data_IF_239335980470
#
_entry.id   IF_239335980470
#
_cell.length_a   1.000
_cell.length_b   1.000
_cell.length_c   1.000
_cell.angle_alpha   90.00
_cell.angle_beta   90.00
_cell.angle_gamma   90.00
#
_symmetry.space_group_name_H-M   'P 1'
#
loop_
_entity.id
_entity.type
_entity.pdbx_description
1 polymer ?
#
# COMPACT_ATOMS: atom_id res chain seq x y z
N UNK A 1 15.72 1.65 -8.27
CA UNK A 1 15.09 2.13 -7.25
C UNK A 1 14.35 1.53 -6.70
N UNK A 2 14.17 1.64 -5.29
CA UNK A 2 13.47 0.21 -4.05
C UNK A 2 12.18 1.14 -3.46
N UNK A 3 10.78 0.84 -4.65
CA UNK A 3 9.62 0.93 -3.84
C UNK A 3 9.30 0.13 -2.91
N UNK A 4 8.75 0.83 -2.13
CA UNK A 4 7.23 0.56 -0.96
C UNK A 4 5.87 0.28 -1.61
N UNK A 5 4.86 0.09 -1.46
CA UNK A 5 3.67 0.17 -1.51
C UNK A 5 2.53 -0.27 -0.38
N UNK A 6 2.35 0.54 -0.23
CA UNK A 6 0.76 0.13 1.05
C UNK A 6 0.32 -0.79 0.40
N UNK A 7 -0.57 -1.57 1.11
CA UNK A 7 -1.33 -2.61 0.15
C UNK A 7 -1.81 -3.44 1.39
N UNK A 8 -3.64 -3.23 1.26
CA UNK A 8 -4.83 -3.52 2.16
C UNK A 8 -5.37 -4.26 1.79
N UNK A 9 -5.91 -5.25 2.59
CA UNK A 9 -6.97 -6.83 2.23
C UNK A 9 -8.35 -6.18 2.77
N UNK A 10 -9.08 -6.02 1.73
CA UNK A 10 -10.43 -5.46 2.42
C UNK A 10 -11.74 -6.63 2.20
N UNK A 11 -13.03 -6.62 2.74
CA UNK A 11 -13.98 -7.42 2.32
C UNK A 11 -14.08 -7.24 0.82
N UNK A 12 -14.65 -8.18 -0.47
CA UNK A 12 -14.95 -7.28 -1.26
C UNK A 12 -16.65 -6.83 -1.79
N UNK A 13 -16.12 -5.57 -2.71
CA UNK A 13 -17.13 -4.66 -2.20
C UNK A 13 -18.22 -5.30 -3.14
N UNK A 14 -17.83 -6.38 -4.18
CA UNK A 14 -19.22 -6.78 -4.80
C UNK A 14 -20.06 -7.88 -4.25
N UNK A 15 -19.64 -8.34 -2.71
CA UNK A 15 -20.28 -8.65 -1.56
C UNK A 15 -21.04 -8.42 -0.85
N UNK A 16 -22.31 -8.07 -0.38
CA UNK A 16 -23.38 -7.63 0.69
C UNK A 16 -22.40 -7.89 2.13
N UNK A 17 -22.27 -6.35 2.90
CA UNK A 17 -21.50 -6.84 3.84
C UNK A 17 -22.72 -7.27 5.10
N UNK A 18 -22.54 -7.58 6.17
CA UNK A 18 -23.07 -7.95 7.54
C UNK A 18 -21.85 -7.25 8.30
N UNK A 19 -23.00 -7.11 9.33
CA UNK A 19 -22.24 -6.11 10.74
C UNK A 19 -22.19 -7.50 12.02
N UNK A 20 -21.52 -7.64 12.53
CA UNK A 20 -21.38 -8.13 13.75
C UNK A 20 -22.04 -7.88 15.00
N UNK A 21 -23.27 -8.68 15.27
CA UNK A 21 -24.33 -8.09 16.23
C UNK A 21 -23.48 -8.15 17.70
N UNK A 22 -22.25 -8.39 18.26
CA UNK A 22 -21.73 -8.16 19.29
C UNK A 22 -21.13 -6.87 19.60
N UNK A 23 -20.23 -6.44 18.50
CA UNK A 23 -19.72 -4.88 18.16
C UNK A 23 -19.83 -4.49 17.34
N UNK A 24 -20.91 -4.09 16.52
CA UNK A 24 -21.14 -3.58 15.55
C UNK A 24 -20.37 -3.19 14.28
N UNK A 25 -18.97 -3.69 14.15
CA UNK A 25 -18.41 -3.66 13.24
C UNK A 25 -18.28 -4.73 12.04
N UNK A 26 -17.99 -4.34 11.06
CA UNK A 26 -18.37 -5.27 9.58
C UNK A 26 -17.46 -6.21 9.51
N UNK A 27 -18.05 -7.44 9.77
CA UNK A 27 -18.21 -8.95 9.74
C UNK A 27 -16.97 -8.73 8.45
N UNK A 28 -15.49 -9.30 8.92
CA UNK A 28 -14.43 -9.18 7.70
C UNK A 28 -14.01 -11.11 7.94
N UNK A 29 -15.31 -11.90 7.92
CA UNK A 29 -15.02 -13.27 7.49
C UNK A 29 -14.81 -13.64 6.37
N UNK A 30 -14.30 -14.75 6.45
CA UNK A 30 -14.07 -15.40 4.70
C UNK A 30 -12.53 -14.91 3.79
N UNK A 31 -12.54 -15.20 3.12
CA UNK A 31 -11.46 -14.27 1.75
C UNK A 31 -11.72 -12.87 1.72
N UNK A 32 -10.94 -12.14 1.99
CA UNK A 32 -10.55 -10.56 1.45
C UNK A 32 -9.50 -10.64 -0.07
N UNK A 33 -9.80 -9.60 -0.27
CA UNK A 33 -9.34 -9.34 -1.71
C UNK A 33 -8.54 -8.24 -1.17
N UNK A 34 -7.32 -7.48 -2.53
CA UNK A 34 -6.80 -7.04 -2.78
C UNK A 34 -7.35 -5.46 -2.81
N UNK A 35 -7.34 -4.48 -1.75
CA UNK A 35 -8.36 -3.28 -2.58
C UNK A 35 -7.68 -2.39 -3.99
N UNK A 36 -8.79 -2.49 -4.62
CA UNK A 36 -8.83 -2.09 -6.10
C UNK A 36 -7.70 -0.94 -6.40
N UNK A 37 -8.15 -0.26 -5.43
CA UNK A 37 -7.32 1.05 -5.29
C UNK A 37 -5.91 1.07 -4.61
N UNK A 38 -5.47 -0.27 -4.88
CA UNK A 38 -3.86 -0.52 -4.35
C UNK A 38 -3.41 -0.64 -5.26
N UNK A 39 -4.22 -1.51 -6.15
CA UNK A 39 -3.90 -1.60 -7.42
C UNK A 39 -3.01 -0.85 -8.11
N UNK A 40 -3.56 0.50 -8.52
CA UNK A 40 -2.90 1.52 -9.08
C UNK A 40 -1.84 1.65 -8.67
N UNK A 41 -1.23 1.35 -7.02
CA UNK A 41 -0.31 2.01 -6.74
C UNK A 41 0.79 0.95 -7.16
N UNK A 42 0.54 -0.60 -6.88
CA UNK A 42 1.42 -1.76 -7.22
C UNK A 42 1.61 -1.28 -8.70
N UNK A 43 1.17 -1.08 -9.57
CA UNK A 43 1.12 -1.16 -10.88
C UNK A 43 2.39 0.39 -11.44
N UNK A 44 1.87 1.42 -10.46
CA UNK A 44 2.46 2.35 -10.43
C UNK A 44 4.41 2.40 -10.22
N UNK A 45 4.37 1.75 -9.31
CA UNK A 45 5.60 1.10 -8.71
C UNK A 45 6.39 -0.06 -9.91
N UNK A 46 6.17 -0.89 -10.17
CA UNK A 46 6.40 -1.51 -11.35
C UNK A 46 6.61 -0.73 -12.60
N UNK A 47 5.66 -0.03 -12.73
CA UNK A 47 6.27 0.78 -14.22
C UNK A 47 7.78 1.55 -13.85
N UNK A 48 7.67 2.13 -12.52
CA UNK A 48 8.43 3.57 -12.00
C UNK A 48 9.88 3.16 -12.17
N UNK A 49 9.90 1.25 -11.38
CA UNK A 49 10.89 0.47 -11.40
C UNK A 49 11.15 -0.03 -13.25
N UNK A 50 10.32 -0.34 -13.60
CA UNK A 50 11.06 -0.64 -15.37
C UNK A 50 11.51 0.46 -15.97
N UNK A 51 11.28 1.77 -15.66
CA UNK A 51 11.55 2.78 -16.97
C UNK A 51 13.07 3.09 -15.75
N UNK A 52 13.22 2.83 -14.79
CA UNK A 52 14.49 3.03 -13.93
C UNK A 52 15.37 2.43 -14.25
N UNK A 53 15.41 1.34 -14.65
CA UNK A 53 15.90 -0.09 -15.14
C UNK A 53 16.28 -1.13 -14.18
N UNK A 54 16.41 -0.36 -13.03
CA UNK A 54 16.71 -1.42 -11.99
C UNK A 54 16.15 -1.06 -10.43
N UNK A 55 16.28 -1.88 -9.41
CA UNK A 55 15.36 -1.95 -8.46
C UNK A 55 14.45 -2.98 -8.28
N UNK A 56 13.54 -3.19 -6.96
CA UNK A 56 12.63 -3.64 -7.08
C UNK A 56 10.96 -2.99 -6.18
N UNK A 57 10.12 -3.72 -6.37
CA UNK A 57 8.79 -3.61 -5.76
C UNK A 57 8.68 -4.31 -4.22
N UNK A 58 8.19 -3.46 -3.40
CA UNK A 58 7.98 -4.66 -2.51
C UNK A 58 6.69 -4.37 -1.71
N UNK A 59 5.77 -5.02 -1.11
CA UNK A 59 4.65 -4.73 -0.94
C UNK A 59 4.63 -4.52 0.85
N UNK A 60 3.93 -4.06 1.90
CA UNK A 60 3.54 -3.85 3.25
C UNK A 60 2.18 -4.01 3.62
N UNK A 61 1.91 -4.86 4.45
CA UNK A 61 0.08 -4.74 4.75
C UNK A 61 0.14 -5.08 6.11
N UNK A 62 -1.11 -4.47 7.14
CA UNK A 62 -1.37 -4.83 8.33
C UNK A 62 -2.56 -5.34 8.52
N UNK A 63 -2.34 -7.19 8.81
CA UNK A 63 -4.00 -7.98 8.65
C UNK A 63 -3.91 -8.42 10.59
N UNK A 64 -4.66 -8.18 11.36
CA UNK A 64 -4.61 -8.87 12.32
C UNK A 64 -4.68 -10.06 12.75
N UNK A 65 -5.20 -10.35 11.57
CA UNK A 65 -5.99 -12.25 11.65
C UNK A 65 -5.10 -12.60 10.39
N UNK A 66 -4.08 -12.67 9.93
CA UNK A 66 -3.00 -13.05 9.03
C UNK A 66 -3.79 -13.50 7.72
N UNK A 67 -4.39 -12.49 7.14
CA UNK A 67 -4.95 -12.92 6.03
C UNK A 67 -3.95 -11.78 4.93
N UNK A 68 -3.83 -12.97 3.70
CA UNK A 68 -2.86 -12.78 2.72
C UNK A 68 -3.42 -12.12 1.32
N UNK A 69 -4.83 -12.58 1.19
CA UNK A 69 -5.23 -12.96 0.03
C UNK A 69 -4.93 -11.72 -0.91
N UNK A 70 -5.13 -10.33 -0.36
CA UNK A 70 -4.79 -9.19 -1.25
C UNK A 70 -3.18 -9.04 -1.53
N UNK A 71 -2.17 -9.19 -0.38
CA UNK A 71 -1.21 -9.33 -0.65
C UNK A 71 -0.47 -10.38 -1.29
N UNK A 72 -0.83 -11.01 -1.57
CA UNK A 72 -0.44 -12.34 -2.56
C UNK A 72 -0.76 -12.11 -4.01
N UNK A 73 -2.39 -11.48 -4.62
CA UNK A 73 -2.25 -10.56 -5.60
C UNK A 73 -1.15 -9.54 -6.05
N UNK A 74 -1.09 -8.80 -5.00
CA UNK A 74 0.04 -7.55 -5.40
C UNK A 74 1.46 -9.03 -5.74
N UNK A 75 1.87 -9.77 -5.20
CA UNK A 75 2.87 -10.25 -5.77
C UNK A 75 2.85 -10.61 -6.75
N UNK A 76 1.68 -11.43 -7.10
CA UNK A 76 1.34 -12.18 -8.26
C UNK A 76 1.15 -10.83 -9.62
N UNK A 77 0.93 -9.42 -9.28
CA UNK A 77 1.09 -8.77 -10.27
C UNK A 77 2.16 -8.35 -10.43
N UNK A 78 3.31 -8.51 -9.49
CA UNK A 78 4.74 -8.35 -10.05
C UNK A 78 5.79 -8.00 -8.72
N UNK A 79 5.07 -7.67 -7.69
CA UNK A 79 5.99 -7.16 -6.42
C UNK A 79 6.88 -8.51 -5.74
N UNK A 80 8.02 -8.38 -6.10
CA UNK A 80 9.38 -8.80 -5.62
C UNK A 80 8.79 -9.67 -4.00
N UNK A 81 8.86 -9.24 -2.67
CA UNK A 81 8.65 -9.63 -1.20
C UNK A 81 7.25 -8.65 -0.98
N UNK A 82 7.18 -9.10 0.04
CA UNK A 82 6.19 -8.53 1.26
C UNK A 82 6.73 -8.29 2.60
N UNK A 83 5.70 -7.85 3.54
CA UNK A 83 6.24 -7.83 4.58
C UNK A 83 4.74 -7.94 5.23
N UNK A 84 4.29 -8.42 6.30
CA UNK A 84 3.16 -8.44 6.49
C UNK A 84 3.19 -8.52 8.33
N UNK A 85 2.58 -7.29 8.93
CA UNK A 85 2.03 -6.72 9.94
C UNK A 85 0.85 -7.97 10.57
N UNK A 86 1.18 -9.16 11.56
CA UNK A 86 -0.27 -9.50 11.85
C UNK A 86 -0.06 -9.70 13.70
N UNK A 87 -1.08 -9.28 14.31
CA UNK A 87 -1.15 -9.74 15.68
C UNK A 87 -2.28 -9.18 15.85
N UNK A 88 -3.41 -9.90 16.82
CA UNK A 88 -4.41 -9.81 17.19
C UNK A 88 -5.10 -8.71 18.22
N UNK A 89 -3.93 -8.09 18.24
CA UNK A 89 -3.72 -6.78 19.42
C UNK A 89 -4.19 -5.73 18.39
N UNK A 90 -3.76 -5.82 16.97
CA UNK A 90 -3.91 -5.09 16.10
C UNK A 90 -5.55 -4.79 15.55
N UNK A 91 -6.42 -5.47 15.74
CA UNK A 91 -7.72 -5.48 15.69
C UNK A 91 -8.47 -4.01 16.11
N UNK A 92 -9.14 -3.69 15.41
CA UNK A 92 -9.53 -2.76 15.20
C UNK A 92 -8.66 -0.85 15.71
N UNK A 93 -7.76 -0.94 15.34
CA UNK A 93 -6.95 -0.06 15.06
C UNK A 93 -7.38 1.11 14.15
N UNK A 94 -7.52 2.29 14.37
CA UNK A 94 -7.62 3.77 13.86
C UNK A 94 -6.45 3.67 12.97
N UNK A 95 -6.74 4.64 12.33
CA UNK A 95 -5.91 5.32 11.05
C UNK A 95 -4.36 5.52 11.26
N UNK A 96 -4.34 6.31 12.44
CA UNK A 96 -2.81 6.29 12.98
C UNK A 96 -2.09 5.53 13.82
N UNK A 97 -2.65 4.39 14.52
CA UNK A 97 -2.21 2.92 14.93
C UNK A 97 -1.62 2.19 13.84
N UNK A 98 -2.61 2.46 12.66
CA UNK A 98 -1.90 1.57 11.99
C UNK A 98 -1.37 2.45 10.79
N UNK A 99 -1.02 3.91 10.72
CA UNK A 99 -0.06 4.35 10.02
C UNK A 99 1.51 4.44 11.03
N UNK A 100 1.65 4.13 12.16
CA UNK A 100 2.29 4.04 13.13
C UNK A 100 2.77 2.42 12.92
N UNK A 101 2.21 1.80 12.77
CA UNK A 101 2.68 0.03 12.33
C UNK A 101 3.04 0.36 11.11
N UNK A 102 2.59 0.13 9.86
CA UNK A 102 3.14 0.57 8.65
C UNK A 102 4.74 1.21 8.40
N UNK A 103 4.75 2.48 9.30
CA UNK A 103 5.55 3.07 9.33
C UNK A 103 6.92 2.33 10.03
N UNK A 104 6.38 1.54 11.15
CA UNK A 104 8.20 1.19 11.86
C UNK A 104 7.89 -0.40 11.10
N UNK A 105 7.21 -1.03 10.29
CA UNK A 105 7.76 -1.88 9.75
C UNK A 105 8.33 -1.35 8.10
N UNK A 106 8.01 -0.61 7.59
CA UNK A 106 8.88 0.29 6.63
C UNK A 106 10.40 0.46 7.09
N UNK A 107 10.59 1.12 8.17
CA UNK A 107 11.83 1.46 8.67
C UNK A 107 12.27 0.08 9.04
N UNK A 108 11.92 -1.24 9.04
CA UNK A 108 12.67 -2.52 9.70
C UNK A 108 12.81 -3.14 8.05
N UNK A 109 12.06 -2.63 6.70
CA UNK A 109 12.32 -3.07 5.37
C UNK A 109 13.86 -2.96 5.18
N UNK A 110 13.98 -1.73 5.62
CA UNK A 110 15.67 -0.78 5.16
C UNK A 110 14.68 0.45 4.25
N UNK A 111 16.22 1.03 3.77
CA UNK A 111 15.91 2.14 2.30
C UNK A 111 15.25 2.16 1.61
N UNK A 112 14.15 2.98 1.63
CA UNK A 112 13.19 2.95 0.36
C UNK A 112 13.31 4.19 -0.33
N UNK A 113 13.09 4.39 -1.97
CA UNK A 113 13.47 5.74 -2.74
C UNK A 113 11.93 6.53 -2.30
N UNK A 114 10.95 5.79 -2.64
CA UNK A 114 9.54 5.76 -2.46
C UNK A 114 8.39 5.12 -2.06
N UNK A 115 7.87 6.01 -1.42
CA UNK A 115 6.80 4.98 -0.69
C UNK A 115 5.55 5.47 -1.60
N UNK A 116 4.47 4.61 -1.86
CA UNK A 116 3.39 4.03 -2.81
C UNK A 116 1.90 3.78 -1.86
N UNK A 117 1.07 4.55 -1.37
CA UNK A 117 -0.88 4.47 -1.05
C UNK A 117 -1.46 4.65 -1.94
N UNK A 118 -2.51 3.90 -2.02
CA UNK A 118 -3.70 4.66 -2.76
C UNK A 118 -4.44 5.99 -1.84
N UNK A 119 -4.93 6.52 -2.36
CA UNK A 119 -5.54 7.59 -1.59
C UNK A 119 -6.75 7.67 -0.43
N UNK A 120 -6.78 6.54 -0.74
CA UNK A 120 -7.98 5.48 0.18
C UNK A 120 -8.02 4.48 0.15
N UNK A 121 -8.61 3.62 1.26
CA UNK A 121 -8.93 2.35 0.77
C UNK A 121 -10.98 2.50 0.87
N UNK A 122 -11.37 1.40 0.33
CA UNK A 122 -12.29 1.73 -0.40
C UNK A 122 -13.54 0.62 0.90
N UNK A 123 -12.79 0.27 1.88
CA UNK A 123 -13.85 -0.56 3.23
C UNK A 123 -14.09 0.96 4.26
N UNK A 124 -13.00 1.86 4.13
CA UNK A 124 -12.76 2.64 5.54
C UNK A 124 -12.69 4.19 4.87
N UNK A 125 -12.20 4.19 3.78
CA UNK A 125 -12.61 5.91 3.39
C UNK A 125 -11.93 7.19 4.34
N UNK A 126 -10.94 6.80 4.76
CA UNK A 126 -10.24 7.35 5.74
C UNK A 126 -9.31 8.61 5.47
N UNK A 127 -9.05 8.69 3.78
CA UNK A 127 -8.08 8.91 2.79
C UNK A 127 -6.56 10.23 4.13
N UNK A 128 -6.37 9.44 5.06
CA UNK A 128 -4.80 9.84 5.47
C UNK A 128 -4.24 9.16 6.05
N UNK A 129 -3.74 7.63 6.13
CA UNK A 129 -2.90 6.83 6.76
C UNK A 129 -1.44 7.36 5.76
N UNK A 130 -1.83 6.86 4.31
CA UNK A 130 -0.49 7.46 3.47
C UNK A 130 0.58 8.97 4.05
N UNK A 131 -0.16 9.88 4.53
CA UNK A 131 0.31 10.98 4.55
C UNK A 131 0.47 10.72 5.92
N UNK A 132 -0.16 10.21 7.03
CA UNK A 132 0.56 9.94 8.43
C UNK A 132 2.00 9.17 8.80
N UNK A 133 1.84 7.91 7.83
CA UNK A 133 3.35 7.38 7.12
C UNK A 133 4.05 8.58 7.27
N UNK A 134 3.98 9.10 5.97
CA UNK A 134 5.25 10.57 5.54
C UNK A 134 5.41 11.15 6.83
N UNK A 135 4.94 11.23 7.63
CA UNK A 135 4.78 12.36 8.67
C UNK A 135 5.60 11.26 9.62
N UNK A 136 5.31 10.61 10.35
CA UNK A 136 5.90 9.07 10.64
C UNK A 136 7.61 9.35 10.53
N UNK A 137 7.96 9.42 8.74
CA UNK A 137 8.99 8.91 8.25
C UNK A 137 9.73 10.02 8.11
N UNK A 138 8.98 11.43 8.62
CA UNK A 138 10.05 12.93 8.10
C UNK A 138 10.01 12.70 6.38
N UNK A 139 9.42 12.37 5.73
CA UNK A 139 9.24 12.45 4.23
C UNK A 139 8.32 13.58 3.49
N UNK A 140 8.40 13.92 2.88
CA UNK A 140 7.72 15.01 1.93
C UNK A 140 6.90 13.73 1.39
N UNK A 141 5.33 14.42 1.64
CA UNK A 141 4.38 13.84 0.74
C UNK A 141 3.94 14.41 -0.22
N UNK A 142 3.06 13.84 -1.82
CA UNK A 142 2.52 14.64 -2.31
C UNK A 142 1.23 13.80 -2.74
N UNK A 143 -0.12 14.30 -2.19
CA UNK A 143 -1.08 13.83 -2.19
C UNK A 143 -2.16 13.21 -3.84
N UNK A 144 -3.35 12.81 -3.95
CA UNK A 144 -3.52 12.80 -4.96
C UNK A 144 -3.19 12.46 -6.55
N UNK A 145 -2.24 11.85 -6.72
CA UNK A 145 -1.09 11.85 -7.96
C UNK A 145 -2.01 11.21 -8.87
N UNK A 146 -2.33 11.92 -10.15
CA UNK A 146 -2.92 11.33 -11.55
C UNK A 146 -1.67 11.02 -12.72
N UNK A 147 -0.74 11.63 -12.13
CA UNK A 147 0.82 11.07 -13.00
C UNK A 147 2.19 11.12 -12.51
N UNK A 148 2.88 10.42 -12.28
CA UNK A 148 4.31 10.72 -11.64
C UNK A 148 5.59 10.31 -12.85
N UNK A 149 6.46 11.14 -12.31
CA UNK A 149 7.56 11.10 -13.07
C UNK A 149 9.02 11.05 -12.37
N UNK A 150 9.98 10.10 -12.76
CA UNK A 150 11.31 10.46 -11.76
C UNK A 150 12.34 10.91 -12.65
N UNK A 151 12.57 11.83 -12.20
CA UNK A 151 14.14 12.38 -13.13
C UNK A 151 15.44 12.65 -11.86
N UNK A 152 16.12 11.90 -11.94
CA UNK A 152 17.71 11.67 -10.98
C UNK A 152 16.75 11.37 -9.20
N UNK A 153 17.09 12.64 -8.87
CA UNK A 153 16.35 12.71 -7.50
C UNK A 153 15.20 13.22 -7.15
N UNK A 154 14.84 14.06 -8.20
CA UNK A 154 13.25 15.03 -8.11
C UNK A 154 11.93 14.22 -8.55
N UNK A 155 11.13 13.87 -8.07
CA UNK A 155 9.83 13.20 -8.04
C UNK A 155 8.68 14.47 -9.07
N UNK A 156 8.34 14.21 -10.02
CA UNK A 156 7.50 15.04 -10.39
C UNK A 156 6.19 15.08 -10.58
N UNK A 157 5.11 15.34 -9.90
CA UNK A 157 3.86 14.80 -9.74
C UNK A 157 2.81 15.82 -10.19
N UNK A 158 1.66 15.09 -11.10
CA UNK A 158 0.46 15.86 -11.12
C UNK A 158 -0.37 15.76 -10.27
N UNK A 159 -0.01 16.70 -9.87
CA UNK A 159 -1.59 16.23 -8.11
C UNK A 159 -3.30 16.68 -8.65
N UNK A 160 -4.10 15.65 -8.43
CA UNK A 160 -5.17 16.01 -8.70
C UNK A 160 -6.02 17.41 -7.98
N UNK A 161 -6.70 18.30 -8.47
CA UNK A 161 -7.31 19.37 -7.63
C UNK A 161 -8.72 19.58 -8.61
N UNK A 162 -10.04 20.26 -7.69
CA UNK A 162 -10.85 20.41 -8.50
C UNK A 162 -11.14 20.92 -9.81
N UNK A 163 -9.94 21.68 -9.76
CA UNK A 163 -9.80 22.42 -10.89
C UNK A 163 -8.84 21.75 -12.38
N UNK A 164 -8.91 20.30 -12.16
CA UNK A 164 -7.52 20.10 -12.93
C UNK A 164 -6.40 19.13 -12.12
N UNK A 165 -5.26 19.88 -12.41
CA UNK A 165 -4.05 19.55 -11.95
C UNK A 165 -3.15 20.47 -11.26
N UNK A 166 -2.51 20.14 -10.31
CA UNK A 166 -1.29 21.34 -9.71
C UNK A 166 0.15 20.46 -10.32
N UNK A 167 1.07 20.93 -10.84
CA UNK A 167 2.29 20.38 -11.22
C UNK A 167 3.42 20.68 -10.22
N UNK A 168 3.58 19.66 -9.31
CA UNK A 168 4.07 19.72 -7.86
C UNK A 168 5.40 18.66 -7.99
N UNK A 169 6.60 19.14 -7.18
CA UNK A 169 8.19 18.26 -7.34
C UNK A 169 8.62 18.14 -5.61
N UNK A 170 9.24 17.44 -5.41
CA UNK A 170 9.73 16.58 -4.30
C UNK A 170 11.00 16.21 -4.51
N UNK A 171 11.65 16.40 -3.25
CA UNK A 171 13.24 15.29 -3.88
C UNK A 171 13.05 14.18 -3.06
N UNK A 172 13.44 13.04 -3.47
CA UNK A 172 13.21 11.27 -2.83
C UNK A 172 14.44 11.76 -1.85
N UNK A 173 14.06 10.56 -0.58
CA UNK A 173 12.67 9.73 -0.41
C UNK A 173 11.69 10.66 -0.08
N UNK A 174 10.55 10.14 -0.85
CA UNK A 174 9.21 10.80 -0.92
C UNK A 174 7.95 9.66 -0.58
N UNK A 175 6.79 10.04 0.31
CA UNK A 175 5.56 9.17 -0.77
C UNK A 175 4.49 10.11 -0.76
N UNK A 176 3.84 9.39 -1.90
CA UNK A 176 2.70 9.73 -2.68
C UNK A 176 1.20 8.66 -2.31
N UNK A 177 0.40 9.28 -2.22
CA UNK A 177 -1.01 8.73 -2.30
C UNK A 177 -1.59 8.97 -3.94
N UNK A 178 -1.69 8.09 -4.81
CA UNK A 178 -2.26 7.71 -6.15
C UNK A 178 -3.73 7.72 -5.95
N UNK A 179 -4.08 8.54 -7.05
CA UNK A 179 -5.93 8.43 -7.42
C UNK A 179 -5.66 7.01 -8.53
N UNK A 180 -7.22 6.15 -8.88
CA UNK A 180 -7.56 5.40 -9.40
C UNK A 180 -7.75 6.68 -10.82
N UNK A 181 -6.84 6.16 -11.63
CA UNK A 181 -6.53 6.22 -13.23
C UNK A 181 -5.22 6.84 -13.47
N UNK A 182 -4.39 6.53 -12.29
CA UNK A 182 -2.89 7.27 -11.93
C UNK A 182 -1.98 6.46 -13.40
N UNK A 183 -2.41 5.07 -13.53
CA UNK A 183 -1.98 4.11 -14.58
C UNK A 183 -3.49 2.92 -14.55
N UNK A 184 -2.82 1.98 -15.90
CA UNK A 184 -3.94 1.02 -16.02
C UNK A 184 -3.44 -0.44 -14.95
N UNK A 185 -3.75 -0.99 -14.08
CA UNK A 185 -3.29 -1.80 -13.15
C UNK A 185 -3.20 -3.17 -14.03
N UNK A 186 -2.36 -3.81 -14.45
CA UNK A 186 -1.86 -5.34 -14.93
C UNK A 186 -2.90 -6.37 -14.24
N UNK A 187 -2.99 -7.38 -14.73
CA UNK A 187 -3.78 -8.43 -14.79
C UNK A 187 -2.82 -9.26 -14.23
N UNK A 188 -2.79 -10.13 -13.30
CA UNK A 188 -1.82 -10.76 -12.96
C UNK A 188 -1.98 -12.11 -13.75
N UNK A 189 -0.67 -12.63 -14.56
CA UNK A 189 -1.13 -13.56 -15.22
C UNK A 189 -0.44 -14.78 -14.34
N UNK A 190 -0.72 -16.23 -15.25
CA UNK A 190 -1.00 -17.41 -14.49
C UNK A 190 0.02 -17.60 -13.89
N UNK A 191 1.30 -17.68 -14.78
CA UNK A 191 2.71 -17.88 -14.22
C UNK A 191 2.96 -17.04 -13.31
N UNK A 192 2.53 -15.53 -12.92
CA UNK A 192 2.37 -14.63 -11.95
C UNK A 192 1.85 -15.07 -10.27
N UNK A 193 0.45 -15.74 -10.46
CA UNK A 193 -0.10 -16.69 -9.81
C UNK A 193 0.48 -17.72 -8.99
N UNK A 194 1.07 -18.71 -10.03
CA UNK A 194 1.98 -19.31 -8.96
C UNK A 194 2.90 -18.92 -8.72
N UNK A 195 3.59 -18.41 -9.32
CA UNK A 195 5.31 -17.71 -8.48
C UNK A 195 5.08 -17.21 -7.10
N UNK A 196 3.81 -16.50 -7.09
CA UNK A 196 3.27 -15.01 -5.96
C UNK A 196 3.26 -16.24 -4.56
N UNK A 197 3.01 -17.48 -4.76
CA UNK A 197 3.26 -18.63 -3.72
C UNK A 197 4.51 -18.66 -3.01
N UNK A 198 5.48 -18.77 -3.97
CA UNK A 198 7.08 -18.55 -3.54
C UNK A 198 7.49 -17.63 -2.97
N UNK A 199 6.66 -16.52 -2.88
CA UNK A 199 8.10 -15.33 -2.95
C UNK A 199 7.53 -14.97 -1.62
N UNK A 200 8.70 -14.17 -1.00
CA UNK A 200 8.80 -13.99 0.26
C UNK A 200 8.05 -13.16 1.06
N UNK A 201 7.63 -13.83 2.20
CA UNK A 201 6.73 -12.78 3.15
C UNK A 201 7.60 -12.87 4.47
N UNK A 202 7.95 -11.94 4.49
CA UNK A 202 8.10 -11.49 6.08
C UNK A 202 7.65 -11.49 7.24
N UNK A 203 6.92 -11.59 8.10
CA UNK A 203 5.89 -11.46 9.18
C UNK A 203 6.34 -10.83 10.39
N UNK A 204 6.07 -9.70 10.96
CA UNK A 204 5.95 -9.62 12.07
C UNK A 204 4.80 -8.87 13.25
N UNK A 205 4.98 -9.05 14.48
CA UNK A 205 3.97 -8.93 15.15
C UNK A 205 4.03 -7.21 15.68
N UNK A 206 3.45 -6.84 16.49
CA UNK A 206 3.34 -5.51 17.11
C UNK A 206 4.57 -5.15 17.93
N UNK A 207 4.91 -6.36 18.40
CA UNK A 207 6.00 -6.62 19.23
C UNK A 207 7.15 -6.37 18.70
N UNK A 208 7.26 -7.13 17.41
CA UNK A 208 8.38 -7.20 16.96
C UNK A 208 9.10 -5.81 15.81
N UNK A 209 8.07 -5.07 16.09
CA UNK A 209 8.16 -3.46 15.51
C UNK A 209 8.38 -2.51 16.91
N UNK A 210 8.08 -3.06 17.94
CA UNK A 210 8.17 -2.22 19.15
C UNK A 210 6.92 -0.78 18.93
N UNK A 211 5.92 -1.13 18.79
CA UNK A 211 4.78 -0.58 18.41
C UNK A 211 3.34 -1.28 19.02
N UNK A 212 2.63 -0.22 19.60
CA UNK A 212 1.63 -0.24 20.25
C UNK A 212 0.47 0.28 19.65
#
# INVERSE_FOLDING_TARGET
>A
MNIVVCVKQIPDPATPGALDSATNALKRDGKLILDESDGYGVEMALQLVTTAGSGEVSVVSMAPNGEMSGMRTALAMGAAKGVLVSDPVLAGSDALTTAKVLAAAIKKMGPVDLIIGATESSDGYTGTVPEQIAELLGMPSITFAKKVEVSGTTLKVNRQSEAGYDEVECQLPALISVTAGVVEPRYPSFKGIMAAKSKPVETFTASDLGVT
#
